data_IF_283579922833
#
_entry.id   IF_283579922833
#
_cell.length_a   1.000
_cell.length_b   1.000
_cell.length_c   1.000
_cell.angle_alpha   90.00
_cell.angle_beta   90.00
_cell.angle_gamma   90.00
#
_symmetry.space_group_name_H-M   'P 1'
#
loop_
_entity.id
_entity.type
_entity.pdbx_description
1 polymer ?
#
# COMPACT_ATOMS: atom_id res chain seq x y z
N UNK A 1 8.19 -8.69 -22.74
CA UNK A 1 7.44 -8.83 -21.27
C UNK A 1 6.56 -8.36 -21.05
N UNK A 2 5.56 -8.22 -20.73
CA UNK A 2 4.29 -7.62 -19.85
C UNK A 2 4.97 -6.96 -18.78
N UNK A 3 4.58 -5.80 -18.18
CA UNK A 3 4.69 -4.97 -16.76
C UNK A 3 3.36 -5.01 -15.69
N UNK A 4 3.77 -5.86 -14.28
CA UNK A 4 3.00 -5.77 -13.36
C UNK A 4 3.62 -4.43 -12.49
N UNK A 5 2.68 -4.20 -11.64
CA UNK A 5 2.95 -3.10 -10.48
C UNK A 5 2.41 -3.97 -9.53
N UNK A 6 3.06 -4.39 -8.37
CA UNK A 6 2.87 -4.94 -7.67
C UNK A 6 2.51 -4.37 -6.47
N UNK A 7 1.43 -4.04 -5.76
CA UNK A 7 1.03 -3.09 -4.43
C UNK A 7 1.22 -3.44 -3.54
N UNK A 8 1.72 -3.33 -2.41
CA UNK A 8 1.01 -4.03 -0.61
C UNK A 8 1.65 -2.99 0.05
N UNK A 9 1.48 -2.66 0.92
CA UNK A 9 2.11 -1.82 2.30
C UNK A 9 3.07 -2.31 2.96
N UNK A 10 3.08 -3.59 3.34
CA UNK A 10 4.59 -4.23 3.68
C UNK A 10 4.76 -5.77 3.19
N UNK A 11 5.38 -6.54 2.92
CA UNK A 11 5.86 -7.69 2.49
C UNK A 11 6.90 -8.76 3.34
N UNK A 12 6.80 -7.78 4.28
CA UNK A 12 8.16 -8.56 5.70
C UNK A 12 6.96 -9.51 6.33
N UNK A 13 7.66 -10.19 6.85
CA UNK A 13 6.94 -11.10 7.81
C UNK A 13 7.03 -10.42 9.69
N UNK A 14 5.67 -10.80 10.24
CA UNK A 14 5.20 -11.89 9.53
C UNK A 14 4.03 -11.27 8.71
N UNK A 15 2.68 -12.63 8.83
CA UNK A 15 1.74 -12.14 8.14
C UNK A 15 1.08 -13.19 7.31
N UNK A 16 0.25 -13.47 7.49
CA UNK A 16 -1.06 -14.36 6.43
C UNK A 16 -1.07 -13.78 5.05
N UNK A 17 -1.89 -12.49 5.05
CA UNK A 17 -1.69 -11.72 3.78
C UNK A 17 -0.36 -11.37 3.36
N UNK A 18 0.76 -11.32 3.93
CA UNK A 18 2.22 -10.89 3.70
C UNK A 18 2.68 -12.12 2.70
N UNK A 19 2.72 -13.28 3.24
CA UNK A 19 2.44 -14.70 3.23
C UNK A 19 2.03 -15.00 1.66
N UNK A 20 0.83 -14.53 1.31
CA UNK A 20 -0.19 -14.82 -0.24
C UNK A 20 0.63 -13.61 -0.92
N UNK A 21 1.20 -12.49 -0.16
CA UNK A 21 1.42 -11.83 -1.31
C UNK A 21 3.18 -11.82 -2.02
N UNK A 22 3.96 -12.43 -1.17
CA UNK A 22 5.25 -12.88 -1.76
C UNK A 22 4.50 -14.35 -2.48
N UNK A 23 4.10 -15.23 -1.94
CA UNK A 23 4.17 -15.92 -2.94
C UNK A 23 3.41 -15.74 -4.59
N UNK A 24 2.28 -14.57 -4.59
CA UNK A 24 1.82 -14.40 -5.50
C UNK A 24 2.90 -13.38 -6.57
N UNK A 25 4.21 -12.67 -5.81
CA UNK A 25 5.10 -11.80 -6.65
C UNK A 25 6.61 -13.46 -6.98
N UNK A 26 6.56 -14.41 -6.28
CA UNK A 26 7.36 -15.48 -6.69
C UNK A 26 7.05 -15.99 -7.75
N UNK A 27 5.44 -16.53 -7.93
CA UNK A 27 5.32 -16.98 -9.15
C UNK A 27 4.81 -15.99 -10.83
N UNK A 28 4.39 -14.53 -10.12
CA UNK A 28 4.31 -13.92 -11.36
C UNK A 28 6.02 -13.66 -11.94
N UNK A 29 7.11 -13.13 -11.14
CA UNK A 29 8.04 -12.66 -11.61
C UNK A 29 8.97 -14.11 -12.58
N UNK A 30 8.14 -15.08 -12.74
CA UNK A 30 8.59 -16.25 -14.05
C UNK A 30 8.12 -15.58 -15.16
N UNK A 31 6.97 -14.94 -15.34
CA UNK A 31 6.49 -14.54 -16.72
C UNK A 31 6.58 -13.61 -17.23
N UNK A 32 6.39 -12.54 -16.15
CA UNK A 32 6.41 -11.12 -16.13
C UNK A 32 7.59 -10.13 -15.60
N UNK A 33 7.67 -8.84 -16.14
CA UNK A 33 8.61 -8.15 -15.31
C UNK A 33 8.08 -7.38 -13.63
N UNK A 34 7.94 -7.80 -12.71
CA UNK A 34 7.28 -7.41 -11.60
C UNK A 34 8.36 -5.95 -10.98
N UNK A 35 7.32 -5.20 -11.07
CA UNK A 35 7.80 -3.89 -9.92
C UNK A 35 6.85 -3.97 -8.78
N UNK A 36 7.63 -3.78 -7.63
CA UNK A 36 6.87 -3.67 -6.44
C UNK A 36 6.70 -2.43 -6.15
N UNK A 37 5.38 -2.03 -5.24
CA UNK A 37 5.39 -0.57 -4.87
C UNK A 37 4.61 -0.86 -2.73
N UNK A 38 5.99 -0.65 -2.26
CA UNK A 38 5.27 -0.89 -1.16
C UNK A 38 6.44 0.45 0.00
N UNK A 39 5.73 0.36 0.78
CA UNK A 39 5.91 0.98 2.09
C UNK A 39 7.83 0.86 2.75
N UNK A 40 7.55 -0.28 2.86
CA UNK A 40 8.84 -0.93 3.91
C UNK A 40 9.70 -1.65 2.81
N UNK A 41 10.85 -1.04 2.72
CA UNK A 41 11.92 -1.69 1.95
C UNK A 41 11.99 -2.83 2.56
N UNK A 42 11.75 -4.06 0.88
CA UNK A 42 12.09 -5.48 1.42
C UNK A 42 13.56 -6.32 1.93
N UNK A 43 13.50 -6.82 2.96
CA UNK A 43 14.68 -7.75 3.34
C UNK A 43 14.48 -9.36 2.94
N UNK A 44 14.91 -9.20 1.29
CA UNK A 44 14.89 -10.47 0.51
C UNK A 44 15.65 -11.95 1.70
N UNK A 45 16.41 -11.63 1.84
CA UNK A 45 16.80 -12.87 3.01
C UNK A 45 16.27 -12.93 3.88
N UNK A 46 15.65 -12.25 4.74
CA UNK A 46 14.81 -12.59 5.70
C UNK A 46 13.12 -13.23 5.48
N UNK A 47 12.57 -12.91 4.23
CA UNK A 47 11.62 -12.80 3.41
C UNK A 47 11.65 -13.93 2.86
N UNK A 48 12.89 -14.79 2.15
CA UNK A 48 13.20 -16.34 1.72
C UNK A 48 13.13 -17.19 2.78
N UNK A 49 13.60 -16.78 4.04
CA UNK A 49 14.09 -17.58 4.93
C UNK A 49 12.51 -17.71 5.43
N UNK A 50 11.77 -17.03 5.37
CA UNK A 50 10.50 -16.86 6.53
C UNK A 50 9.79 -18.08 5.59
N UNK A 51 9.22 -17.30 4.45
CA UNK A 51 7.99 -17.53 3.77
C UNK A 51 8.24 -18.98 2.62
N UNK A 52 9.74 -19.23 2.67
CA UNK A 52 10.29 -20.52 1.67
C UNK A 52 10.32 -19.95 0.44
N UNK A 53 10.64 -18.59 -0.28
CA UNK A 53 11.00 -17.93 -1.37
C UNK A 53 12.36 -18.24 -1.97
N UNK A 54 12.06 -17.91 -3.44
CA UNK A 54 13.67 -17.26 -3.57
C UNK A 54 13.57 -15.97 -4.40
N UNK A 55 12.81 -14.95 -3.88
CA UNK A 55 13.09 -13.36 -4.68
C UNK A 55 14.13 -13.08 -4.24
N UNK A 56 14.50 -12.42 -5.15
CA UNK A 56 16.18 -11.38 -5.53
C UNK A 56 15.65 -10.22 -5.85
N UNK A 57 16.59 -9.52 -5.54
CA UNK A 57 16.53 -7.75 -6.06
C UNK A 57 16.67 -7.04 -7.49
N UNK A 58 17.66 -8.66 -8.27
CA UNK A 58 18.46 -8.79 -9.62
C UNK A 58 17.48 -9.02 -10.38
N UNK A 59 16.19 -9.50 -10.14
CA UNK A 59 14.65 -9.93 -10.68
C UNK A 59 13.39 -9.16 -10.62
N UNK A 60 13.31 -7.97 -9.59
CA UNK A 60 12.17 -7.30 -9.67
C UNK A 60 12.94 -6.07 -9.38
N UNK A 61 11.98 -5.15 -9.37
CA UNK A 61 12.06 -3.23 -9.35
C UNK A 61 11.67 -2.84 -8.03
N UNK A 62 12.35 -2.45 -7.30
CA UNK A 62 11.66 -1.84 -5.97
C UNK A 62 11.49 -0.46 -6.21
N UNK A 63 10.18 0.10 -5.97
CA UNK A 63 9.31 1.68 -5.65
C UNK A 63 9.41 1.94 -4.59
N UNK A 64 10.82 2.65 -4.23
CA UNK A 64 10.88 3.03 -2.93
C UNK A 64 10.24 4.43 -2.73
N UNK A 65 9.49 4.75 -1.61
CA UNK A 65 9.09 5.93 -0.90
C UNK A 65 9.90 6.87 0.04
N UNK A 66 9.85 7.93 -0.94
CA UNK A 66 11.09 8.97 -0.38
C UNK A 66 11.07 8.75 1.20
N UNK A 67 12.75 8.47 1.65
CA UNK A 67 12.60 8.21 3.12
C UNK A 67 12.34 9.46 4.63
N UNK A 68 12.27 10.22 3.75
CA UNK A 68 11.79 11.27 4.67
C UNK A 68 10.25 11.73 4.67
N UNK A 69 9.72 11.96 3.57
CA UNK A 69 7.95 11.38 3.97
C UNK A 69 7.73 10.29 4.55
N UNK A 70 8.26 9.09 4.15
CA UNK A 70 8.11 7.62 4.88
C UNK A 70 8.11 8.47 6.59
N UNK A 71 9.35 8.91 6.82
CA UNK A 71 9.52 9.06 8.48
C UNK A 71 8.60 10.19 9.21
N UNK A 72 7.78 11.04 8.51
CA UNK A 72 6.93 11.85 8.57
C UNK A 72 5.24 11.74 8.62
N UNK A 73 5.61 10.62 8.10
CA UNK A 73 4.31 9.82 8.02
C UNK A 73 4.07 8.09 9.31
N UNK A 74 5.52 7.95 9.54
CA UNK A 74 5.56 7.42 10.84
C UNK A 74 5.71 7.83 12.00
N UNK A 75 5.53 9.44 12.09
CA UNK A 75 5.45 9.92 13.53
C UNK A 75 4.39 9.99 13.86
N UNK A 76 3.24 9.11 12.66
CA UNK A 76 1.91 9.19 13.09
C UNK A 76 1.56 8.16 14.76
N UNK A 77 1.01 8.92 15.71
CA UNK A 77 1.04 7.93 16.85
C UNK A 77 -0.17 6.86 16.86
N UNK A 78 -0.94 7.16 15.68
CA UNK A 78 -2.43 6.12 15.45
C UNK A 78 -1.61 4.66 15.07
N UNK A 79 -1.79 3.60 15.78
CA UNK A 79 -1.71 2.15 15.17
C UNK A 79 -2.74 1.93 14.27
N UNK A 80 -3.81 2.45 14.29
CA UNK A 80 -4.80 2.30 13.26
C UNK A 80 -4.71 3.01 11.86
N UNK A 81 -4.06 3.98 11.53
CA UNK A 81 -3.74 5.21 10.70
C UNK A 81 -3.75 4.17 8.92
N UNK A 82 -4.68 4.69 8.40
CA UNK A 82 -4.64 4.17 7.23
C UNK A 82 -3.93 5.27 5.90
N UNK A 83 -2.76 6.47 6.29
CA UNK A 83 -1.45 7.25 5.87
C UNK A 83 -1.18 6.64 4.59
N UNK A 84 -0.21 5.60 5.22
CA UNK A 84 0.43 4.35 4.25
C UNK A 84 -0.18 3.91 3.11
N UNK A 85 -1.50 3.09 3.72
CA UNK A 85 -2.43 2.91 2.10
C UNK A 85 -2.38 4.10 1.63
N UNK A 86 -3.19 5.19 1.98
CA UNK A 86 -3.54 6.29 0.97
C UNK A 86 -2.47 6.45 0.37
N UNK A 87 -1.29 6.88 1.05
CA UNK A 87 -0.14 7.77 0.23
C UNK A 87 0.52 6.69 -1.12
N UNK A 88 0.29 5.19 -0.64
CA UNK A 88 0.41 4.28 -2.00
C UNK A 88 -0.21 4.05 -2.78
N UNK A 89 -1.90 4.34 -2.26
CA UNK A 89 -2.81 4.45 -3.20
C UNK A 89 -2.61 6.06 -4.49
N UNK A 90 -1.77 6.72 -3.62
CA UNK A 90 -2.21 8.11 -4.63
C UNK A 90 -0.22 7.80 -5.49
N UNK A 91 0.53 7.43 -5.09
CA UNK A 91 2.00 6.89 -5.53
C UNK A 91 1.36 5.85 -7.08
N UNK A 92 0.73 5.11 -6.47
CA UNK A 92 -0.22 3.41 -7.89
C UNK A 92 -0.55 4.65 -8.93
N UNK A 93 -1.56 5.43 -8.29
CA UNK A 93 -2.39 6.16 -9.38
C UNK A 93 -1.17 7.13 -10.49
N UNK A 94 -0.32 7.95 -10.06
CA UNK A 94 0.81 8.31 -10.40
C UNK A 94 2.04 7.78 -11.41
N UNK A 95 2.28 6.62 -10.94
CA UNK A 95 2.77 5.42 -12.03
C UNK A 95 2.28 4.35 -12.69
N UNK A 96 1.31 4.30 -12.59
CA UNK A 96 0.46 2.86 -12.76
C UNK A 96 0.20 2.86 -14.31
N UNK A 97 -0.17 4.30 -15.15
CA UNK A 97 0.29 4.08 -16.62
C UNK A 97 1.67 3.31 -17.16
N UNK A 98 2.30 3.20 -16.26
CA UNK A 98 3.67 2.42 -16.96
C UNK A 98 3.51 1.13 -17.10
N UNK A 99 2.86 0.67 -16.35
CA UNK A 99 2.52 -0.87 -16.31
C UNK A 99 0.95 -1.53 -17.04
N UNK A 100 1.17 -2.29 -17.46
CA UNK A 100 0.30 -3.35 -18.08
C UNK A 100 -0.88 -3.29 -17.19
N UNK A 101 -0.82 -3.99 -16.23
CA UNK A 101 -1.68 -4.19 -15.04
C UNK A 101 -1.57 -3.91 -13.69
N UNK A 102 -2.05 -3.58 -12.97
CA UNK A 102 -1.58 -3.34 -11.53
C UNK A 102 -2.30 -4.75 -10.71
N UNK A 103 -1.35 -5.19 -9.79
CA UNK A 103 -1.95 -6.14 -8.93
C UNK A 103 -2.05 -5.95 -7.46
N UNK A 104 -2.47 -6.44 -6.19
CA UNK A 104 -2.37 -5.90 -5.14
C UNK A 104 -2.95 -7.02 -4.08
N UNK A 105 -2.53 -7.41 -3.44
CA UNK A 105 -2.82 -8.62 -2.21
C UNK A 105 -2.58 -7.89 -0.42
N UNK A 106 -2.55 -6.07 -1.19
CA UNK A 106 -3.64 -5.70 0.01
C UNK A 106 -4.86 -5.86 0.63
N UNK A 107 -5.22 -5.29 1.51
CA UNK A 107 -7.25 -5.14 1.16
C UNK A 107 -7.98 -4.58 0.51
N UNK A 108 -8.19 -3.39 0.79
CA UNK A 108 -8.78 -2.34 0.23
C UNK A 108 -7.84 -1.25 -0.95
N UNK A 109 -7.90 -1.00 -1.68
CA UNK A 109 -7.12 -0.59 -2.94
C UNK A 109 -7.90 -0.19 -4.14
N UNK A 110 -7.29 1.54 -3.91
CA UNK A 110 -8.11 1.88 -5.56
C UNK A 110 -6.84 2.64 -6.40
N UNK A 111 -6.46 2.04 -7.43
CA UNK A 111 -5.58 1.96 -8.17
C UNK A 111 -6.24 3.13 -9.57
N UNK A 112 -6.96 3.88 -9.56
CA UNK A 112 -7.82 4.81 -10.37
C UNK A 112 -7.78 4.11 -11.96
N UNK A 113 -7.39 2.97 -11.70
CA UNK A 113 -7.78 2.16 -13.13
C UNK A 113 -8.18 0.07 -12.61
N UNK A 114 -8.52 -0.54 -13.79
CA UNK A 114 -8.57 -1.51 -13.63
C UNK A 114 -7.51 -2.18 -13.27
N UNK A 115 -7.43 -2.96 -12.31
CA UNK A 115 -6.88 -4.15 -11.67
C UNK A 115 -6.87 -5.34 -10.89
N UNK A 116 -6.23 -5.66 -10.54
CA UNK A 116 -6.52 -7.24 -9.58
C UNK A 116 -6.14 -6.98 -8.19
N UNK A 117 -7.24 -7.19 -7.36
CA UNK A 117 -6.92 -7.14 -5.91
C UNK A 117 -7.28 -8.73 -5.43
N UNK A 118 -6.58 -9.02 -4.59
CA UNK A 118 -6.63 -10.51 -3.69
C UNK A 118 -7.19 -9.61 -1.77
N UNK A 119 -8.26 -9.79 -1.57
CA UNK A 119 -8.37 -8.77 -0.57
C UNK A 119 -8.87 -10.09 0.86
N UNK A 120 -7.75 -9.83 1.27
CA UNK A 120 -7.17 -11.01 2.86
C UNK A 120 -8.43 -10.45 3.72
N UNK A 121 -8.57 -8.93 4.22
CA UNK A 121 -9.49 -9.00 5.33
C UNK A 121 -10.61 -7.33 4.80
N UNK A 122 -11.89 -7.08 4.81
CA UNK A 122 -11.93 -6.00 4.74
C UNK A 122 -11.58 -4.84 5.63
N UNK A 123 -10.55 -4.26 5.74
CA UNK A 123 -9.96 -3.34 6.27
C UNK A 123 -10.26 -2.13 7.01
N UNK A 124 -10.64 -1.40 5.47
CA UNK A 124 -11.07 0.02 5.21
C UNK A 124 -12.53 0.65 5.45
N UNK A 125 -13.32 -1.00 6.05
CA UNK A 125 -14.91 -1.10 6.20
C UNK A 125 -14.77 -0.61 7.73
N UNK A 126 -15.52 0.43 8.38
CA UNK A 126 -15.46 1.20 9.20
C UNK A 126 -14.69 2.39 9.78
N UNK A 127 -13.06 2.10 8.95
CA UNK A 127 -12.41 3.10 8.86
C UNK A 127 -12.32 5.02 7.79
N UNK A 128 -13.10 3.95 6.70
CA UNK A 128 -13.46 5.21 6.29
C UNK A 128 -14.80 5.28 6.48
N UNK A 129 -15.04 6.35 7.67
CA UNK A 129 -16.55 7.14 7.82
C UNK A 129 -16.51 8.18 6.63
N UNK A 130 -18.14 7.98 6.05
CA UNK A 130 -18.32 9.48 5.27
C UNK A 130 -17.75 10.75 6.36
N UNK A 131 -17.12 11.03 6.63
CA UNK A 131 -16.94 12.71 6.90
C UNK A 131 -17.18 13.66 5.66
N UNK A 132 -17.53 13.31 4.66
CA UNK A 132 -17.48 13.77 3.31
C UNK A 132 -18.34 14.74 3.28
N UNK A 133 -19.10 15.07 3.86
CA UNK A 133 -20.27 15.90 4.95
C UNK A 133 -20.00 17.10 5.75
N UNK A 134 -19.34 16.90 6.20
CA UNK A 134 -18.23 18.03 7.52
C UNK A 134 -17.89 19.17 6.78
N UNK A 135 -18.92 20.20 7.32
CA UNK A 135 -18.60 21.65 7.41
C UNK A 135 -16.67 21.56 7.68
N UNK A 136 -16.23 22.51 6.58
CA UNK A 136 -14.28 23.12 6.86
C UNK A 136 -14.38 23.14 8.25
N UNK A 137 -15.28 24.14 8.76
CA UNK A 137 -15.18 24.63 10.05
C UNK A 137 -14.98 23.38 11.54
N UNK A 138 -16.18 22.48 11.05
CA UNK A 138 -16.42 20.99 11.57
C UNK A 138 -15.42 20.58 11.33
N UNK A 139 -14.46 19.86 10.86
CA UNK A 139 -13.43 19.75 10.26
C UNK A 139 -12.30 19.42 11.03
N UNK A 140 -11.81 21.44 11.31
CA UNK A 140 -10.72 21.68 11.90
C UNK A 140 -11.17 21.97 13.22
N UNK A 141 -12.16 21.60 13.77
CA UNK A 141 -12.45 21.35 15.45
C UNK A 141 -12.33 19.64 15.67
N UNK A 142 -12.81 18.87 14.66
CA UNK A 142 -12.88 17.44 14.68
C UNK A 142 -11.12 17.34 14.72
N UNK A 143 -10.24 18.21 14.12
CA UNK A 143 -8.92 17.83 14.42
C UNK A 143 -8.67 17.90 15.76
N UNK A 144 -8.55 19.22 16.01
CA UNK A 144 -8.21 19.39 17.42
C UNK A 144 -8.47 18.74 18.54
N UNK A 145 -9.96 17.95 18.45
CA UNK A 145 -10.54 17.13 19.14
C UNK A 145 -9.71 15.84 19.24
N UNK A 146 -9.14 15.30 18.18
CA UNK A 146 -8.48 14.02 17.93
C UNK A 146 -9.51 13.42 16.87
N UNK A 147 -10.77 13.60 16.84
CA UNK A 147 -11.48 12.84 16.10
C UNK A 147 -11.48 12.56 14.32
N UNK A 148 -11.03 14.04 13.87
CA UNK A 148 -10.15 13.93 12.49
C UNK A 148 -9.19 14.19 12.56
N UNK A 149 -8.47 13.37 11.43
CA UNK A 149 -7.05 13.10 10.92
C UNK A 149 -6.73 13.88 10.01
N UNK A 150 -5.28 14.93 10.49
CA UNK A 150 -4.61 15.85 8.92
C UNK A 150 -4.73 15.18 7.93
N UNK A 151 -4.46 13.78 7.52
CA UNK A 151 -4.72 13.47 6.51
C UNK A 151 -6.11 12.98 6.03
N UNK A 152 -7.10 12.50 6.30
CA UNK A 152 -8.25 12.59 5.93
C UNK A 152 -8.91 13.80 4.78
N UNK A 153 -7.95 15.07 5.42
CA UNK A 153 -8.13 16.39 4.42
C UNK A 153 -7.03 16.01 3.49
N UNK A 154 -6.22 15.55 3.17
CA UNK A 154 -5.40 15.21 2.24
C UNK A 154 -5.45 13.96 1.44
N UNK A 155 -6.12 12.65 1.49
CA UNK A 155 -5.92 11.26 1.17
C UNK A 155 -6.90 11.61 0.01
N UNK A 156 -7.83 11.92 -0.13
CA UNK A 156 -8.54 13.06 -1.08
C UNK A 156 -9.50 11.34 -1.39
N UNK A 157 -9.63 10.34 -0.56
CA UNK A 157 -10.69 9.39 -0.55
C UNK A 157 -12.06 10.49 -0.88
N UNK A 158 -12.46 10.47 -1.96
CA UNK A 158 -13.27 10.58 -2.79
C UNK A 158 -13.69 9.14 -3.29
#
# INVERSE_FOLDING_TARGET
>A
MKKILFVKTTIQPPGGGNTVAVWMIEALKKEYSVSILTWTPPDFKEINRFYGTSLDSSELTINHINPILRRLIELDPDPGSIQKTCYLMRVCKKIGKQYDVIVSADNEMDFGCRGIQYFHYPYLYGKIQPDIDLPRHRKFWEILKGNYRPWMMLSGFS
#
